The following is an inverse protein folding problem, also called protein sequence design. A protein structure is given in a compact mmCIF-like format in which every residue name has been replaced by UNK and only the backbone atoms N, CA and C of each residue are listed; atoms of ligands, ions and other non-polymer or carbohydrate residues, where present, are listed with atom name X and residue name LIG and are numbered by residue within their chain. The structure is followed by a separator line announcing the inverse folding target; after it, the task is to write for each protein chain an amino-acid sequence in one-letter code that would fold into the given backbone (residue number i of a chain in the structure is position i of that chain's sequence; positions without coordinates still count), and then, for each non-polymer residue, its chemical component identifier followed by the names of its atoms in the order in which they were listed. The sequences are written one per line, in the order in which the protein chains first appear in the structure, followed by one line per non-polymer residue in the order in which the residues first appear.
data_IF_195138246693
#
_entry.id   IF_195138246693
#
_cell.length_a   1.000
_cell.length_b   1.000
_cell.length_c   1.000
_cell.angle_alpha   90.00
_cell.angle_beta   90.00
_cell.angle_gamma   90.00
#
_symmetry.space_group_name_H-M   'P 1'
#
loop_
_entity.id
_entity.type
_entity.pdbx_description
1 polymer ?
#
# COMPACT_ATOMS: atom_id res chain seq x y z
N UNK A 1 5.12 -4.83 -6.83
CA UNK A 1 5.13 -6.10 -6.87
C UNK A 1 5.58 -7.09 -6.36
N UNK A 2 6.39 -7.23 -5.45
CA UNK A 2 7.53 -7.93 -4.62
C UNK A 2 6.96 -8.12 -3.25
N UNK A 3 5.96 -6.84 -2.44
CA UNK A 3 5.47 -6.80 -1.33
C UNK A 3 4.17 -7.98 -1.58
N UNK A 4 3.56 -7.97 -2.33
CA UNK A 4 2.36 -8.74 -2.61
C UNK A 4 3.28 -10.28 -2.46
N UNK A 5 3.76 -10.20 -3.57
CA UNK A 5 4.44 -11.72 -3.77
C UNK A 5 5.34 -12.64 -2.46
N UNK A 6 5.92 -11.93 -1.57
CA UNK A 6 6.59 -12.04 -0.49
C UNK A 6 5.37 -12.03 0.95
N UNK A 7 4.04 -11.83 0.79
CA UNK A 7 3.19 -11.80 1.58
C UNK A 7 2.09 -13.10 0.81
N UNK A 8 2.78 -14.08 -0.14
CA UNK A 8 2.40 -15.10 -0.76
C UNK A 8 0.98 -14.81 -1.31
N UNK A 9 0.60 -14.02 -1.56
CA UNK A 9 -0.72 -12.80 -2.50
C UNK A 9 -0.45 -13.80 -3.96
N UNK A 10 -1.53 -13.17 -4.73
CA UNK A 10 -1.54 -13.68 -6.40
C UNK A 10 -2.41 -12.54 -6.76
N UNK A 11 -2.83 -11.53 -5.89
CA UNK A 11 -3.83 -10.34 -6.56
C UNK A 11 -3.58 -9.37 -5.78
N UNK A 12 -3.34 -8.34 -6.79
CA UNK A 12 -3.37 -6.19 -6.26
C UNK A 12 -4.43 -6.12 -6.89
N UNK A 13 -4.84 -5.50 -6.03
CA UNK A 13 -6.35 -3.86 -6.33
C UNK A 13 -5.26 -2.55 -5.83
N UNK A 14 -5.96 -1.83 -7.40
CA UNK A 14 -5.69 -0.40 -6.65
C UNK A 14 -6.48 0.36 -6.38
N UNK A 15 -6.31 1.09 -5.75
CA UNK A 15 -7.49 2.25 -5.87
C UNK A 15 -7.58 3.73 -5.74
N UNK A 16 -8.16 4.43 -6.47
CA UNK A 16 -7.74 6.03 -6.69
C UNK A 16 -9.13 7.03 -6.56
N UNK A 17 -8.81 8.00 -5.15
CA UNK A 17 -9.91 8.59 -4.77
C UNK A 17 -8.92 9.98 -5.34
N UNK A 18 -10.02 10.96 -5.75
CA UNK A 18 -9.92 12.58 -5.13
C UNK A 18 -10.37 13.20 -4.25
N UNK A 19 -9.86 14.43 -3.93
CA UNK A 19 -10.95 14.86 -3.08
C UNK A 19 -10.03 16.49 -2.48
N UNK A 20 -10.29 17.44 -2.11
CA UNK A 20 -10.07 19.09 -2.56
C UNK A 20 -9.00 19.10 -2.89
N UNK A 21 -8.54 18.43 -3.78
CA UNK A 21 -7.36 18.93 -4.53
C UNK A 21 -5.92 17.87 -4.49
N UNK A 22 -6.55 17.04 -3.63
CA UNK A 22 -5.25 15.60 -3.32
C UNK A 22 -5.97 14.69 -3.70
N UNK A 23 -4.64 13.62 -4.33
CA UNK A 23 -5.36 12.07 -4.47
C UNK A 23 -4.78 11.57 -3.62
N UNK A 24 -5.28 10.16 -3.12
CA UNK A 24 -5.02 8.99 -2.75
C UNK A 24 -4.76 7.85 -3.67
N UNK A 25 -3.93 7.49 -3.74
CA UNK A 25 -3.65 6.15 -4.43
C UNK A 25 -2.88 4.93 -3.49
N UNK A 26 -3.86 3.69 -3.44
CA UNK A 26 -3.80 3.17 -2.41
C UNK A 26 -3.47 1.48 -3.63
N UNK A 27 -2.25 0.90 -3.14
CA UNK A 27 -2.30 0.18 -3.73
C UNK A 27 -2.45 -1.52 -2.29
N UNK A 28 -3.27 -2.48 -2.19
CA UNK A 28 -3.58 -3.31 -1.53
C UNK A 28 -2.75 -4.83 -2.17
N UNK A 29 -2.01 -5.31 -1.68
CA UNK A 29 -1.98 -6.63 -2.00
C UNK A 29 -2.60 -7.41 -1.17
N UNK A 30 -3.61 -8.48 -2.02
CA UNK A 30 -3.93 -9.52 -0.87
C UNK A 30 -3.55 -10.67 -0.63
N UNK A 31 -3.95 -11.34 0.92
CA UNK A 31 -3.58 -12.36 1.19
C UNK A 31 -4.44 -13.64 0.91
N UNK A 32 -3.66 -14.89 0.80
CA UNK A 32 -4.19 -15.58 0.34
C UNK A 32 -5.57 -16.01 1.75
N UNK A 33 -6.54 -15.73 1.43
CA UNK A 33 -7.76 -16.70 2.16
C UNK A 33 -7.75 -18.20 2.44
N UNK A 34 -7.18 -18.57 3.61
CA UNK A 34 -7.18 -20.03 4.15
C UNK A 34 -8.51 -20.36 3.52
N UNK A 35 -8.56 -21.71 2.83
CA UNK A 35 -9.60 -22.62 2.79
C UNK A 35 -10.30 -23.28 4.10
N UNK A 36 -10.70 -22.45 5.18
CA UNK A 36 -11.11 -23.46 6.31
C UNK A 36 -10.63 -22.32 7.84
N UNK A 37 -11.77 -21.56 7.41
CA UNK A 37 -11.90 -20.05 8.58
C UNK A 37 -11.81 -21.11 9.97
N UNK A 38 -10.35 -21.27 10.44
CA UNK A 38 -10.55 -21.58 11.55
C UNK A 38 -8.51 -20.97 11.28
N UNK A 39 -8.22 -20.34 12.81
CA UNK A 39 -6.81 -19.87 12.81
C UNK A 39 -6.14 -19.16 11.77
N UNK A 40 -5.76 -17.78 12.51
CA UNK A 40 -5.67 -16.58 11.81
C UNK A 40 -4.25 -16.87 11.23
N UNK A 41 -4.13 -16.58 9.81
CA UNK A 41 -2.80 -16.25 8.99
C UNK A 41 -2.53 -14.95 9.73
N UNK A 42 -0.71 -15.31 10.13
CA UNK A 42 -0.22 -14.58 11.06
C UNK A 42 0.04 -13.36 10.06
N UNK A 43 0.06 -11.74 10.40
CA UNK A 43 0.32 -11.15 9.65
C UNK A 43 2.00 -11.19 9.27
N UNK A 44 2.16 -11.27 7.93
CA UNK A 44 3.41 -11.59 7.24
C UNK A 44 4.43 -10.36 7.89
N UNK A 45 5.36 -10.80 8.36
CA UNK A 45 5.95 -9.48 9.03
C UNK A 45 6.31 -8.71 8.13
N UNK A 46 6.85 -7.32 8.42
CA UNK A 46 7.18 -6.31 8.19
C UNK A 46 8.40 -6.28 7.08
N UNK A 47 8.46 -5.90 6.46
CA UNK A 47 9.48 -6.50 5.12
C UNK A 47 10.53 -5.42 5.06
N UNK A 48 11.59 -5.56 5.15
CA UNK A 48 12.85 -4.36 4.65
C UNK A 48 12.09 -3.83 3.61
N UNK A 49 11.51 -4.61 2.82
CA UNK A 49 10.92 -4.27 1.28
C UNK A 49 9.53 -3.03 1.66
N UNK A 50 9.19 -2.67 2.59
CA UNK A 50 8.43 -1.80 3.33
C UNK A 50 8.99 -0.38 3.36
N UNK A 51 10.27 -0.91 4.26
CA UNK A 51 11.05 0.79 4.33
C UNK A 51 11.72 1.10 2.92
N UNK A 52 12.11 0.14 2.24
CA UNK A 52 12.04 0.67 0.76
C UNK A 52 11.30 1.28 0.37
N UNK A 53 9.87 0.79 -0.23
CA UNK A 53 9.00 1.21 -0.67
C UNK A 53 8.44 2.90 -0.06
N UNK A 54 8.57 2.79 1.25
CA UNK A 54 8.61 4.46 2.17
C UNK A 54 9.43 4.90 1.47
N UNK A 55 10.81 4.90 1.70
CA UNK A 55 12.01 5.93 1.26
C UNK A 55 11.61 6.53 -0.47
N UNK A 56 10.92 5.28 -1.42
CA UNK A 56 10.79 5.95 -2.66
C UNK A 56 9.54 6.90 -2.90
N UNK A 57 8.69 6.51 -1.91
CA UNK A 57 7.36 7.07 -1.80
C UNK A 57 7.67 8.85 -1.38
N UNK A 58 8.45 8.59 -0.42
CA UNK A 58 8.74 9.99 -0.11
C UNK A 58 9.25 11.04 -0.80
N UNK A 59 10.48 10.18 -2.04
CA UNK A 59 11.36 10.95 -2.75
C UNK A 59 10.48 11.19 -4.28
N UNK A 60 9.22 10.99 -4.21
CA UNK A 60 7.98 11.21 -5.08
C UNK A 60 7.22 12.71 -4.74
N UNK A 61 8.24 13.90 -5.74
CA UNK A 61 7.40 15.24 -5.57
C UNK A 61 5.75 15.24 -5.53
N UNK A 62 5.62 15.82 -4.69
CA UNK A 62 4.17 16.32 -4.62
C UNK A 62 3.17 14.97 -3.27
N UNK A 63 4.21 14.44 -2.49
CA UNK A 63 3.77 12.58 -1.96
C UNK A 63 3.51 14.30 -0.92
N UNK A 64 2.02 14.25 -0.26
CA UNK A 64 2.01 15.16 1.29
C UNK A 64 1.92 14.08 2.23
N UNK A 65 1.65 13.14 2.10
CA UNK A 65 2.05 11.89 3.21
C UNK A 65 1.93 10.23 2.73
N UNK A 66 2.72 9.68 3.41
CA UNK A 66 2.39 7.97 2.84
C UNK A 66 2.42 7.03 3.78
N UNK A 67 2.45 5.83 3.64
CA UNK A 67 2.00 4.91 4.44
C UNK A 67 2.32 3.28 3.80
N UNK A 68 2.29 2.16 4.75
CA UNK A 68 1.95 0.88 4.87
C UNK A 68 1.02 0.92 5.72
N UNK A 69 -0.14 -0.02 5.85
CA UNK A 69 -0.86 -0.56 6.70
C UNK A 69 -1.05 -2.18 6.68
N UNK A 70 -1.17 -3.24 7.13
CA UNK A 70 -1.75 -4.63 6.85
C UNK A 70 -2.89 -4.62 7.75
N UNK A 71 -3.91 -4.84 6.91
CA UNK A 71 -5.41 -5.39 7.28
C UNK A 71 -6.08 -7.02 7.57
N UNK A 72 -6.97 -6.74 7.70
CA UNK A 72 -7.16 -7.89 7.44
C UNK A 72 -7.99 -8.54 6.01
N UNK A 73 -7.38 -7.67 5.08
CA UNK A 73 -7.51 -8.20 3.47
C UNK A 73 -5.86 -8.51 3.02
N UNK A 74 -5.03 -7.70 3.64
CA UNK A 74 -3.69 -7.59 3.49
C UNK A 74 -3.27 -6.60 3.52
N UNK A 75 -2.07 -6.28 2.62
CA UNK A 75 -0.78 -5.11 3.22
C UNK A 75 -1.27 -4.34 2.22
N UNK A 76 -1.80 -3.04 2.59
CA UNK A 76 -1.98 -1.55 2.27
C UNK A 76 -0.61 -0.67 2.01
N UNK A 77 -0.07 -0.29 0.41
CA UNK A 77 0.49 0.57 0.55
C UNK A 77 -0.49 1.97 0.24
N UNK A 78 -0.03 3.66 0.85
CA UNK A 78 -0.89 4.35 -0.08
C UNK A 78 0.16 5.70 -0.54
N UNK A 79 -0.48 6.41 -1.04
CA UNK A 79 0.40 8.04 -0.84
C UNK A 79 -0.82 8.64 -1.39
N UNK A 80 -0.35 9.67 -0.52
CA UNK A 80 -1.54 10.88 -0.22
C UNK A 80 -1.28 12.23 -1.35
N UNK A 81 -1.18 12.77 -2.68
CA UNK A 81 -0.87 13.79 -3.31
C UNK A 81 -1.39 14.59 -3.71
N UNK A 82 -0.57 15.88 -3.20
CA UNK A 82 -1.37 17.15 -3.74
C UNK A 82 -1.33 17.58 -5.22
N UNK A 83 -2.36 17.35 -5.57
CA UNK A 83 -2.62 17.89 -7.18
C UNK A 83 -2.42 19.30 -7.47
N UNK A 84 -2.16 20.30 -6.34
CA UNK A 84 -2.02 21.73 -6.74
C UNK A 84 -0.52 21.82 -7.70
N UNK A 85 -0.78 22.17 -8.61
CA UNK A 85 0.13 22.65 -9.71
C UNK A 85 1.55 23.62 -8.96
N UNK A 86 2.98 22.87 -8.84
CA UNK A 86 3.73 23.58 -8.33
C UNK A 86 3.90 24.93 -9.42
N UNK A 87 3.96 25.84 -9.37
CA UNK A 87 4.60 26.93 -10.06
C UNK A 87 5.77 27.21 -9.40
N UNK A 88 6.55 27.19 -10.80
CA UNK A 88 8.03 27.01 -10.65
C UNK A 88 8.35 28.27 -11.12
#
# INVERSE_FOLDING_TARGET
MATVVADGGRQVSIHLAEQDGQALILALGHLPRSPGGADGVAAPPPLDLDREIMRELREVGGVASCGTEMTEEGRQVWALLDLTPRTS
#
